data_IF_801833702588
#
_entry.id   IF_801833702588
#
_cell.length_a   1.000
_cell.length_b   1.000
_cell.length_c   1.000
_cell.angle_alpha   90.00
_cell.angle_beta   90.00
_cell.angle_gamma   90.00
#
_symmetry.space_group_name_H-M   'P 1'
#
loop_
_entity.id
_entity.type
_entity.pdbx_description
1 polymer ?
#
# COMPACT_ATOMS: atom_id res chain seq x y z
N UNK A 1 14.14 -18.31 15.06
CA UNK A 1 13.58 -17.98 13.84
C UNK A 1 15.05 -17.43 12.89
N UNK A 2 14.56 -18.44 11.74
CA UNK A 2 15.60 -18.02 10.59
C UNK A 2 15.36 -16.83 10.20
N UNK A 3 16.23 -15.79 10.12
CA UNK A 3 16.47 -14.47 9.74
C UNK A 3 16.58 -14.11 8.50
N UNK A 4 17.17 -14.56 7.73
CA UNK A 4 17.44 -15.02 6.34
C UNK A 4 16.42 -15.43 5.20
N UNK A 5 15.51 -16.89 6.30
CA UNK A 5 14.88 -17.46 5.47
C UNK A 5 13.49 -16.36 5.80
N UNK A 6 13.21 -15.33 6.85
CA UNK A 6 12.32 -14.19 6.80
C UNK A 6 12.26 -13.11 5.92
N UNK A 7 13.59 -13.02 5.38
CA UNK A 7 13.43 -11.88 4.71
C UNK A 7 13.47 -12.32 3.36
N UNK A 8 14.14 -13.34 2.66
CA UNK A 8 14.03 -14.24 1.48
C UNK A 8 12.48 -14.18 1.34
N UNK A 9 11.35 -14.64 2.15
CA UNK A 9 9.77 -14.55 2.38
C UNK A 9 9.54 -12.98 2.34
N UNK A 10 10.06 -12.21 3.05
CA UNK A 10 9.55 -10.18 2.55
C UNK A 10 9.97 -10.17 1.47
N UNK A 11 10.90 -10.24 0.86
CA UNK A 11 11.16 -10.13 -0.66
C UNK A 11 10.33 -10.57 -1.56
N UNK A 12 10.04 -11.94 -1.61
CA UNK A 12 9.61 -12.75 -2.51
C UNK A 12 7.79 -12.06 -2.52
N UNK A 13 7.12 -11.88 -1.25
CA UNK A 13 5.93 -11.20 -1.14
C UNK A 13 5.97 -9.63 -1.70
N UNK A 14 7.33 -9.54 -1.20
CA UNK A 14 7.13 -7.67 -2.28
C UNK A 14 7.04 -7.83 -3.70
N UNK A 15 7.97 -8.50 -4.29
CA UNK A 15 7.91 -8.62 -5.80
C UNK A 15 6.67 -9.15 -6.14
N UNK A 16 5.67 -10.16 -5.77
CA UNK A 16 4.92 -10.71 -5.93
C UNK A 16 3.70 -9.28 -6.07
N UNK A 17 3.64 -8.80 -5.13
CA UNK A 17 2.73 -7.83 -4.79
C UNK A 17 2.78 -6.49 -6.05
N UNK A 18 3.86 -6.19 -6.13
CA UNK A 18 4.49 -5.27 -6.62
C UNK A 18 3.80 -5.55 -8.45
N UNK A 19 4.46 -6.76 -9.18
CA UNK A 19 4.23 -7.23 -10.21
C UNK A 19 2.89 -7.13 -10.34
N UNK A 20 1.77 -7.42 -9.22
CA UNK A 20 0.51 -7.60 -9.54
C UNK A 20 -0.61 -6.17 -9.55
N UNK A 21 0.19 -5.41 -8.95
CA UNK A 21 -0.43 -3.23 -8.61
C UNK A 21 0.08 -3.15 -9.79
N UNK A 22 1.61 -3.49 -10.69
CA UNK A 22 1.82 -2.95 -12.05
C UNK A 22 0.66 -3.37 -12.94
N UNK A 23 0.49 -4.50 -12.55
CA UNK A 23 -0.62 -5.43 -13.62
C UNK A 23 -2.04 -4.42 -13.68
N UNK A 24 -2.20 -4.39 -12.52
CA UNK A 24 -3.44 -3.98 -12.34
C UNK A 24 -3.41 -2.22 -12.98
N UNK A 25 -2.70 -1.61 -13.03
CA UNK A 25 -1.75 0.02 -13.12
C UNK A 25 -2.18 0.21 -14.88
N UNK A 26 -1.91 -1.50 -15.38
CA UNK A 26 -2.30 -0.95 -16.78
C UNK A 26 -3.65 -1.39 -17.49
N UNK A 27 -4.07 -1.63 -16.63
CA UNK A 27 -5.65 -1.92 -17.13
C UNK A 27 -6.26 -0.22 -17.68
N UNK A 28 -6.85 -0.64 -19.01
CA UNK A 28 -6.83 0.92 -19.47
C UNK A 28 -8.37 1.77 -18.66
N UNK A 29 -7.71 2.91 -18.04
CA UNK A 29 -8.36 4.26 -17.41
C UNK A 29 -8.34 3.99 -16.12
N UNK A 30 -7.11 2.73 -15.56
CA UNK A 30 -6.68 2.45 -14.01
C UNK A 30 -8.30 2.51 -13.61
N UNK A 31 -9.20 1.79 -13.65
CA UNK A 31 -10.45 1.45 -12.51
C UNK A 31 -9.87 1.40 -11.27
N UNK A 32 -9.26 0.69 -10.76
CA UNK A 32 -8.63 0.30 -9.56
C UNK A 32 -7.66 1.21 -8.72
N UNK A 33 -7.25 2.80 -8.91
CA UNK A 33 -6.41 3.44 -8.93
C UNK A 33 -5.33 2.55 -8.45
N UNK A 34 -4.95 1.54 -9.04
CA UNK A 34 -3.63 1.02 -8.44
C UNK A 34 -2.16 1.60 -8.97
N UNK A 35 -1.05 2.28 -8.22
CA UNK A 35 -0.03 3.02 -8.59
C UNK A 35 0.98 2.12 -7.66
N UNK A 36 2.48 1.96 -8.15
CA UNK A 36 3.32 1.96 -7.61
C UNK A 36 4.70 2.69 -7.29
N UNK A 37 5.01 3.34 -6.37
CA UNK A 37 5.24 4.45 -5.51
C UNK A 37 6.07 3.55 -4.72
N UNK A 38 7.52 4.91 -4.64
CA UNK A 38 8.37 4.24 -3.35
C UNK A 38 8.69 5.55 -2.17
N UNK A 39 8.33 4.87 -1.02
CA UNK A 39 8.82 5.92 0.42
C UNK A 39 10.53 5.49 0.24
N UNK A 40 11.17 6.55 0.14
CA UNK A 40 13.03 5.79 -0.06
C UNK A 40 13.19 4.96 -1.01
N UNK A 41 13.92 3.97 -0.14
CA UNK A 41 14.45 2.81 -0.74
C UNK A 41 13.26 1.31 -1.14
N UNK A 42 11.73 1.96 -0.16
CA UNK A 42 11.00 1.03 -0.09
C UNK A 42 9.85 0.83 -0.97
N UNK A 43 9.67 0.03 -1.62
CA UNK A 43 8.11 0.07 -2.47
C UNK A 43 6.67 -0.05 -2.07
N UNK A 44 5.99 1.14 -2.22
CA UNK A 44 4.90 1.35 -2.09
C UNK A 44 3.52 1.02 -2.69
N UNK A 45 2.44 0.19 -2.54
CA UNK A 45 1.74 0.05 -3.40
C UNK A 45 0.33 0.39 -2.97
N UNK A 46 -0.29 0.89 -3.77
CA UNK A 46 -1.86 1.31 -3.77
C UNK A 46 -3.11 0.44 -4.52
N UNK A 47 -4.28 -0.04 -4.54
CA UNK A 47 -5.34 -0.36 -5.33
C UNK A 47 -6.59 -0.02 -3.99
N UNK A 48 -7.42 1.18 -5.01
CA UNK A 48 -8.70 1.25 -4.50
C UNK A 48 -9.77 -0.04 -4.76
N UNK A 49 -9.37 -1.00 -3.98
CA UNK A 49 -10.08 -2.27 -4.16
C UNK A 49 -11.47 -2.08 -2.84
N UNK A 50 -11.17 -1.37 -1.74
CA UNK A 50 -11.80 -1.11 -1.15
C UNK A 50 -12.20 0.76 -0.33
N UNK A 51 -12.72 1.26 0.26
CA UNK A 51 -12.75 2.29 0.83
C UNK A 51 -11.89 2.50 1.94
N UNK A 52 -11.53 1.43 2.50
CA UNK A 52 -11.18 1.32 3.94
C UNK A 52 -9.36 1.21 4.14
N UNK A 53 -8.65 2.37 3.96
CA UNK A 53 -7.51 2.50 4.26
C UNK A 53 -6.01 1.36 4.21
N UNK A 54 -7.36 0.62 6.16
CA UNK A 54 -6.22 -0.61 6.05
C UNK A 54 -6.30 -1.67 4.97
N UNK A 55 -7.36 -1.28 4.44
CA UNK A 55 -7.65 -2.58 2.65
C UNK A 55 -6.81 -2.29 1.94
N UNK A 56 -6.17 -0.91 1.64
CA UNK A 56 -5.19 -0.72 0.81
C UNK A 56 -3.89 -0.81 1.33
N UNK A 57 -3.21 -1.91 1.31
CA UNK A 57 -2.06 -2.06 2.47
C UNK A 57 -0.95 -1.62 1.46
N UNK A 58 -0.25 -0.76 2.13
CA UNK A 58 0.96 0.22 1.93
C UNK A 58 1.89 -0.81 2.45
N UNK A 59 2.66 -1.78 1.39
CA UNK A 59 3.44 -2.16 1.88
C UNK A 59 4.99 -1.37 1.48
N UNK A 60 5.33 -1.22 2.42
CA UNK A 60 6.86 -0.51 3.04
C UNK A 60 7.37 0.70 4.19
N UNK A 61 7.43 0.03 5.21
CA UNK A 61 8.01 1.19 6.38
C UNK A 61 9.33 0.82 6.57
N UNK A 62 9.54 1.88 6.80
CA UNK A 62 10.85 2.70 6.89
C UNK A 62 11.19 2.09 8.82
N UNK A 63 12.07 1.13 8.98
CA UNK A 63 12.11 0.04 9.86
C UNK A 63 12.47 1.68 10.79
N UNK A 64 11.77 2.36 11.81
CA UNK A 64 12.21 3.41 12.35
C UNK A 64 12.21 4.80 12.30
N UNK A 65 11.05 5.35 11.05
CA UNK A 65 10.71 6.53 10.66
C UNK A 65 9.17 6.57 11.01
N UNK A 66 9.09 6.96 11.94
CA UNK A 66 7.31 7.47 12.63
C UNK A 66 6.99 8.66 11.52
N UNK A 67 7.39 9.25 11.39
CA UNK A 67 7.29 10.58 10.06
C UNK A 67 6.71 10.03 8.48
N UNK A 68 8.02 9.23 8.36
CA UNK A 68 7.61 8.65 6.98
C UNK A 68 6.15 7.74 7.26
N UNK A 69 5.95 6.91 8.29
CA UNK A 69 4.74 6.35 8.31
C UNK A 69 3.43 7.18 8.07
N UNK A 70 3.56 8.34 8.68
CA UNK A 70 2.36 9.33 9.15
C UNK A 70 1.89 10.00 7.93
N UNK A 71 3.29 10.06 7.14
CA UNK A 71 2.98 10.77 5.53
C UNK A 71 2.25 10.12 4.23
N UNK A 72 3.09 8.41 4.73
CA UNK A 72 2.36 7.53 3.91
C UNK A 72 0.78 7.08 4.32
N UNK A 73 0.08 7.92 5.92
CA UNK A 73 -0.96 7.83 5.88
C UNK A 73 -1.94 8.85 5.29
N UNK A 74 -1.18 9.89 5.58
CA UNK A 74 -1.96 10.83 4.79
C UNK A 74 -1.89 11.15 3.78
N UNK A 75 -1.47 10.59 2.81
CA UNK A 75 -1.04 10.55 1.09
C UNK A 75 -2.24 9.64 1.31
N UNK A 76 -2.39 8.18 1.51
CA UNK A 76 -3.28 6.97 1.63
C UNK A 76 -4.95 7.86 1.77
N UNK A 77 -5.08 8.39 2.54
CA UNK A 77 -6.33 9.34 3.52
C UNK A 77 -6.74 9.89 1.96
N UNK A 78 -6.38 10.44 0.76
CA UNK A 78 -6.94 11.09 -0.07
C UNK A 78 -7.76 10.00 -0.52
N UNK A 79 -7.31 8.55 -0.83
CA UNK A 79 -7.67 7.67 -1.60
C UNK A 79 -8.75 6.66 -0.87
N UNK A 80 -9.08 6.87 0.25
CA UNK A 80 -9.86 6.29 1.34
C UNK A 80 -11.05 7.09 0.93
N UNK A 81 -11.98 6.44 0.26
CA UNK A 81 -13.58 6.50 0.64
C UNK A 81 -14.29 6.49 1.68
N UNK A 82 -13.74 6.31 3.05
CA UNK A 82 -14.39 6.76 4.11
C UNK A 82 -15.76 7.21 4.22
N UNK A 83 -16.65 6.87 3.26
CA UNK A 83 -18.38 7.20 3.31
C UNK A 83 -18.61 7.04 4.83
N UNK A 84 -18.38 8.36 5.57
CA UNK A 84 -19.70 8.37 6.67
C UNK A 84 -20.59 7.39 7.48
N UNK A 85 -19.92 6.56 7.96
CA UNK A 85 -20.76 5.35 8.64
C UNK A 85 -20.57 5.87 10.17
N UNK A 86 -19.81 7.23 10.95
CA UNK A 86 -20.19 7.29 11.89
C UNK A 86 -21.21 8.56 12.59
N UNK A 87 -22.27 9.26 11.44
CA UNK A 87 -22.88 10.00 11.73
C UNK A 87 -24.64 9.30 11.83
N UNK A 88 -25.04 7.98 12.07
CA UNK A 88 -26.45 8.25 12.55
C UNK A 88 -26.68 7.52 14.04
N UNK A 89 -26.46 8.43 15.11
CA UNK A 89 -27.59 7.99 15.87
C UNK A 89 -28.52 8.95 16.24
#
# INVERSE_FOLDING_TARGET
MDVELAHKIEAAESEYLRSRVESLAGVSGNPYGARVFFNADFPCFQVNASPGPMLNRIYGDIAGDPLAVLNLLNESAEHSTTEHWFLTE
#
